data_IF_909247078679
#
_entry.id   IF_909247078679
#
_cell.length_a   1.000
_cell.length_b   1.000
_cell.length_c   1.000
_cell.angle_alpha   90.00
_cell.angle_beta   90.00
_cell.angle_gamma   90.00
#
_symmetry.space_group_name_H-M   'P 1'
#
loop_
_entity.id
_entity.type
_entity.pdbx_description
1 polymer ?
#
# COMPACT_ATOMS: atom_id res chain seq x y z
N UNK A 1 19.21 -19.00 -7.04
CA UNK A 1 19.38 -17.61 -5.85
C UNK A 1 19.34 -16.44 -6.81
N UNK A 2 18.39 -15.68 -7.31
CA UNK A 2 18.21 -14.45 -8.06
C UNK A 2 18.91 -13.49 -7.24
N UNK A 3 20.41 -13.11 -6.93
CA UNK A 3 20.73 -11.80 -6.23
C UNK A 3 19.78 -10.35 -6.47
N UNK A 4 19.02 -10.54 -5.76
CA UNK A 4 18.33 -9.11 -5.49
C UNK A 4 18.71 -7.66 -5.33
N UNK A 5 19.52 -6.90 -5.74
CA UNK A 5 20.00 -5.97 -5.36
C UNK A 5 19.53 -4.98 -4.59
N UNK A 6 20.64 -4.64 -3.50
CA UNK A 6 19.82 -4.10 -1.91
C UNK A 6 20.48 -3.09 -2.50
N UNK A 7 19.60 -1.42 -2.11
CA UNK A 7 20.23 -0.14 -2.23
C UNK A 7 20.00 -0.19 -0.45
N UNK A 8 21.08 0.32 -0.07
CA UNK A 8 20.75 1.11 1.04
C UNK A 8 20.72 2.96 0.73
N UNK A 9 19.33 3.01 1.03
CA UNK A 9 19.08 4.89 1.05
C UNK A 9 19.80 6.10 1.73
N UNK A 10 20.04 5.16 2.87
CA UNK A 10 21.18 6.24 3.89
C UNK A 10 22.69 6.52 3.59
N UNK A 11 22.99 6.10 2.60
CA UNK A 11 23.89 6.44 1.44
C UNK A 11 23.89 7.43 0.13
N UNK A 12 24.21 8.71 0.34
CA UNK A 12 24.21 9.45 -0.72
C UNK A 12 24.31 9.08 -1.96
N UNK A 13 25.11 7.87 -2.56
CA UNK A 13 25.73 7.34 -3.83
C UNK A 13 24.49 6.54 -4.15
N UNK A 14 23.37 5.35 -3.05
CA UNK A 14 22.92 4.77 -3.59
C UNK A 14 21.08 5.51 -3.69
N UNK A 15 21.20 6.65 -3.02
CA UNK A 15 20.47 7.04 -3.26
C UNK A 15 19.79 8.05 -5.06
N UNK A 16 21.22 8.29 -5.28
CA UNK A 16 21.07 8.32 -7.24
C UNK A 16 20.80 6.88 -7.32
N UNK A 17 21.64 5.79 -7.29
CA UNK A 17 21.12 4.90 -7.87
C UNK A 17 19.74 4.10 -7.94
N UNK A 18 18.89 4.49 -7.17
CA UNK A 18 17.61 4.12 -6.62
C UNK A 18 16.72 4.80 -7.76
N UNK A 19 16.51 6.68 -7.84
CA UNK A 19 16.06 7.36 -8.53
C UNK A 19 16.08 6.72 -10.33
N UNK A 20 17.80 6.02 -10.88
CA UNK A 20 17.26 5.66 -12.36
C UNK A 20 17.32 3.73 -12.11
N UNK A 21 17.36 3.13 -10.67
CA UNK A 21 16.95 2.00 -10.96
C UNK A 21 15.49 1.38 -11.31
N UNK A 22 14.67 2.30 -10.01
CA UNK A 22 13.23 2.20 -9.85
C UNK A 22 12.51 2.36 -10.83
N UNK A 23 12.63 3.48 -11.78
CA UNK A 23 12.09 3.32 -12.96
C UNK A 23 12.22 2.88 -13.82
N UNK A 24 13.63 2.31 -14.28
CA UNK A 24 13.88 1.03 -15.70
C UNK A 24 12.82 -0.28 -14.93
N UNK A 25 13.02 -0.58 -13.86
CA UNK A 25 12.95 -1.81 -13.22
C UNK A 25 10.98 -2.05 -13.51
N UNK A 26 10.20 -1.26 -13.42
CA UNK A 26 8.91 -0.31 -13.68
C UNK A 26 8.65 -0.23 -15.50
N UNK A 27 9.55 0.06 -15.86
CA UNK A 27 9.30 0.52 -17.15
C UNK A 27 9.16 -0.94 -18.22
N UNK A 28 9.96 -1.86 -17.31
CA UNK A 28 10.04 -3.81 -17.63
C UNK A 28 8.48 -4.33 -17.55
N UNK A 29 7.78 -3.75 -16.76
CA UNK A 29 6.68 -4.76 -16.23
C UNK A 29 5.59 -4.59 -17.24
N UNK A 30 4.55 -5.12 -18.54
CA UNK A 30 4.11 -4.87 -19.75
C UNK A 30 2.72 -4.14 -18.94
N UNK A 31 2.23 -3.46 -20.10
CA UNK A 31 0.63 -2.68 -19.07
C UNK A 31 -0.44 -3.55 -18.66
N UNK A 32 -0.17 -4.26 -17.96
CA UNK A 32 -1.65 -5.06 -17.28
C UNK A 32 -0.56 -4.88 -15.88
N UNK A 33 -0.29 -4.15 -15.48
CA UNK A 33 -0.08 -3.55 -14.17
C UNK A 33 -0.98 -3.47 -13.02
N UNK A 34 -1.03 -4.09 -11.81
CA UNK A 34 -1.91 -3.54 -10.42
C UNK A 34 -1.17 -2.89 -9.39
N UNK A 35 -1.50 -2.21 -8.72
CA UNK A 35 -1.19 -1.29 -7.84
C UNK A 35 -1.90 -1.28 -6.54
N UNK A 36 -1.46 -2.10 -5.37
CA UNK A 36 -2.64 -2.13 -3.84
C UNK A 36 -1.49 -1.14 -2.95
N UNK A 37 -2.61 -0.29 -2.55
CA UNK A 37 -1.89 0.88 -1.44
C UNK A 37 -2.58 0.44 -0.36
N UNK A 38 -1.79 0.56 1.11
CA UNK A 38 -1.99 0.61 2.16
C UNK A 38 -2.80 2.17 2.13
N UNK A 39 -3.88 2.16 3.40
CA UNK A 39 -4.68 3.54 3.55
C UNK A 39 -3.53 4.38 4.43
N UNK A 40 -3.53 3.36 5.74
CA UNK A 40 -2.89 4.66 6.79
C UNK A 40 -1.73 4.77 7.07
N UNK A 41 -0.85 5.62 6.54
CA UNK A 41 0.79 5.75 6.58
C UNK A 41 1.16 5.78 5.36
N UNK A 42 0.12 5.51 4.17
CA UNK A 42 0.24 5.28 2.89
C UNK A 42 -0.24 6.84 2.31
N UNK A 43 -1.59 6.93 2.22
CA UNK A 43 -2.68 7.53 1.62
C UNK A 43 -2.41 8.39 2.40
N UNK A 44 -2.86 8.29 3.72
CA UNK A 44 -3.00 9.12 4.89
C UNK A 44 -2.14 9.26 6.00
N UNK A 45 -2.15 10.45 7.05
CA UNK A 45 -1.58 10.52 8.00
C UNK A 45 -1.72 9.35 9.04
N UNK A 46 -0.72 8.74 9.08
CA UNK A 46 -1.33 7.59 10.20
C UNK A 46 -1.35 8.22 11.99
N UNK A 47 -2.69 7.95 12.38
CA UNK A 47 -2.83 8.08 13.92
C UNK A 47 -2.29 6.92 13.92
N UNK A 48 -1.16 7.06 15.48
CA UNK A 48 -0.06 6.43 16.17
C UNK A 48 -1.20 5.52 17.31
N UNK A 49 -1.35 4.29 17.40
CA UNK A 49 -2.17 3.89 18.18
C UNK A 49 -3.84 4.22 18.22
N UNK A 50 -4.51 4.35 17.01
CA UNK A 50 -5.40 5.38 17.51
C UNK A 50 -5.77 4.72 15.90
N UNK A 51 -7.55 5.53 15.35
CA UNK A 51 -7.68 5.24 14.50
C UNK A 51 -8.31 6.57 13.91
N UNK A 52 -8.61 6.72 12.50
CA UNK A 52 -9.32 7.72 11.76
C UNK A 52 -10.50 7.15 11.85
N UNK A 53 -11.45 8.33 11.99
CA UNK A 53 -13.07 7.98 13.06
C UNK A 53 -13.37 8.39 11.92
N UNK A 54 -13.10 9.27 11.24
CA UNK A 54 -14.61 10.15 10.59
C UNK A 54 -13.83 11.25 9.55
N UNK A 55 -14.17 11.82 8.66
CA UNK A 55 -13.81 12.49 7.45
C UNK A 55 -13.44 13.70 7.88
N UNK A 56 -13.27 14.57 9.00
CA UNK A 56 -12.17 15.40 9.20
C UNK A 56 -10.94 15.22 9.84
N UNK A 57 -10.74 13.91 10.42
CA UNK A 57 -9.65 13.30 10.92
C UNK A 57 -8.67 12.80 9.69
N UNK A 58 -9.23 12.38 8.09
CA UNK A 58 -8.75 11.71 7.00
C UNK A 58 -8.03 13.24 6.64
N UNK A 59 -6.65 13.25 6.57
CA UNK A 59 -5.69 13.96 5.99
C UNK A 59 -4.31 13.68 4.82
N UNK A 60 -4.86 13.75 3.76
CA UNK A 60 -3.73 13.19 3.00
C UNK A 60 -2.36 13.16 3.39
N UNK A 61 -1.34 12.45 3.05
CA UNK A 61 -0.01 12.16 3.37
C UNK A 61 0.76 12.79 2.23
N UNK A 62 1.51 13.87 2.81
CA UNK A 62 2.10 14.71 1.97
C UNK A 62 1.89 14.83 0.53
N UNK A 63 2.55 14.50 -0.57
CA UNK A 63 2.45 15.50 -1.75
C UNK A 63 1.39 14.11 -2.47
N UNK A 64 0.86 13.27 -1.65
CA UNK A 64 0.19 12.11 -2.55
C UNK A 64 -0.43 12.38 -3.75
N UNK A 65 -0.73 13.27 -3.53
CA UNK A 65 -1.91 14.26 -4.93
C UNK A 65 -1.65 14.43 -6.05
N UNK A 66 0.29 14.60 -5.62
CA UNK A 66 0.28 15.20 -6.90
C UNK A 66 1.06 13.97 -7.40
N UNK A 67 1.86 13.46 -6.69
CA UNK A 67 2.36 12.31 -6.92
C UNK A 67 1.86 10.98 -7.40
N UNK A 68 1.06 10.41 -6.78
CA UNK A 68 0.15 9.51 -7.32
C UNK A 68 -0.37 9.30 -8.80
N UNK A 69 -1.19 10.56 -8.93
CA UNK A 69 -1.55 10.93 -10.89
C UNK A 69 -0.34 10.36 -11.69
N UNK A 70 0.89 10.49 -11.53
CA UNK A 70 2.04 10.34 -12.19
C UNK A 70 1.99 8.89 -12.22
N UNK A 71 2.16 8.12 -10.94
CA UNK A 71 2.27 6.87 -10.63
C UNK A 71 1.25 5.85 -11.42
N UNK A 72 0.06 6.50 -10.90
CA UNK A 72 -1.66 5.91 -11.50
C UNK A 72 -1.29 5.27 -12.96
N UNK A 73 -0.59 6.08 -13.78
CA UNK A 73 -0.55 6.32 -15.38
C UNK A 73 0.06 4.65 -15.41
N UNK A 74 0.67 4.07 -15.17
CA UNK A 74 1.41 3.19 -15.55
C UNK A 74 0.57 1.34 -14.44
N UNK A 75 -0.19 2.04 -13.82
CA UNK A 75 -1.17 0.64 -13.76
C UNK A 75 -2.55 0.60 -14.05
N UNK A 76 -3.31 -0.72 -14.76
CA UNK A 76 -4.44 -0.95 -14.83
C UNK A 76 -5.58 -0.55 -13.95
N UNK A 77 -5.32 -1.23 -12.96
CA UNK A 77 -6.07 -1.12 -11.93
C UNK A 77 -5.37 -0.65 -10.57
N UNK A 78 -6.27 0.26 -9.81
CA UNK A 78 -5.55 0.28 -8.48
C UNK A 78 -6.49 0.25 -7.05
N UNK A 79 -6.22 -0.60 -6.45
CA UNK A 79 -6.52 -1.08 -5.07
C UNK A 79 -6.22 0.08 -3.57
N UNK A 80 -6.57 -0.34 -2.74
CA UNK A 80 -6.81 0.19 -0.94
C UNK A 80 -7.07 -1.52 -0.60
N UNK A 81 -5.83 -1.52 0.14
CA UNK A 81 -6.09 -3.00 1.37
C UNK A 81 -5.86 -2.22 2.79
N UNK A 82 -6.87 -1.92 3.73
CA UNK A 82 -6.47 -1.47 4.72
C UNK A 82 -7.14 -2.53 5.99
N UNK A 83 -5.95 -2.42 7.17
CA UNK A 83 -6.91 -2.67 8.21
C UNK A 83 -7.76 -2.10 9.16
N UNK A 84 -9.04 -1.97 9.68
CA UNK A 84 -10.02 -0.74 9.87
C UNK A 84 -10.75 -1.48 11.43
N UNK A 85 -9.50 -2.18 12.38
CA UNK A 85 -10.28 -2.87 13.82
C UNK A 85 -10.60 -1.71 14.29
N UNK A 86 -10.82 -0.24 14.17
CA UNK A 86 -12.10 0.38 14.92
C UNK A 86 -13.33 0.06 14.87
N UNK A 87 -13.37 -0.40 13.88
CA UNK A 87 -14.86 -1.07 13.76
C UNK A 87 -15.54 -1.95 14.64
N UNK A 88 -14.56 -3.30 14.77
CA UNK A 88 -14.41 -4.72 15.55
C UNK A 88 -14.19 -4.06 17.09
N UNK A 89 -13.62 -2.99 17.38
CA UNK A 89 -13.99 -2.39 18.55
C UNK A 89 -14.50 -1.17 19.11
N UNK A 90 -15.79 -0.94 18.00
CA UNK A 90 -17.20 0.05 18.25
C UNK A 90 -16.50 1.29 18.80
N UNK A 91 -15.28 1.72 18.18
CA UNK A 91 -14.76 2.96 18.09
C UNK A 91 -15.08 3.85 16.51
N UNK A 92 -16.07 2.96 15.92
CA UNK A 92 -16.42 3.60 14.03
C UNK A 92 -17.41 2.84 13.86
N UNK A 93 -18.30 2.86 13.18
CA UNK A 93 -19.18 2.33 12.33
C UNK A 93 -18.74 2.08 11.16
N UNK A 94 -19.13 1.49 10.27
CA UNK A 94 -19.03 0.76 8.51
C UNK A 94 -19.56 2.02 7.92
N UNK A 95 -20.67 2.63 8.24
CA UNK A 95 -20.99 4.28 8.05
C UNK A 95 -19.85 5.56 7.86
N UNK A 96 -19.41 5.01 8.64
CA UNK A 96 -18.01 6.41 9.12
C UNK A 96 -16.91 6.29 8.37
N UNK A 97 -16.80 4.69 7.90
CA UNK A 97 -15.47 4.25 7.00
C UNK A 97 -15.90 4.73 5.93
N UNK A 98 -17.28 4.00 5.51
CA UNK A 98 -17.48 4.59 3.89
C UNK A 98 -17.57 5.82 3.65
N UNK A 99 -17.91 7.21 4.63
CA UNK A 99 -17.98 8.18 3.86
C UNK A 99 -16.44 9.09 4.27
N UNK A 100 -15.40 8.29 5.21
CA UNK A 100 -13.95 8.47 4.61
C UNK A 100 -13.59 7.96 3.64
N UNK A 101 -13.42 6.91 2.88
CA UNK A 101 -13.70 6.15 1.42
C UNK A 101 -14.61 7.02 0.75
N UNK A 102 -15.43 7.31 0.89
CA UNK A 102 -16.11 8.68 -0.30
C UNK A 102 -15.71 9.43 -0.56
N UNK A 103 -15.18 10.45 0.51
CA UNK A 103 -14.13 11.79 0.11
C UNK A 103 -12.95 10.89 -0.18
N UNK A 104 -12.26 10.08 0.28
CA UNK A 104 -10.47 10.03 -0.36
C UNK A 104 -10.97 9.71 -1.88
N UNK A 105 -11.96 8.90 -2.05
CA UNK A 105 -12.45 8.68 -3.88
C UNK A 105 -12.24 9.85 -4.55
N UNK A 106 -13.38 10.60 -4.30
CA UNK A 106 -13.97 11.65 -5.12
C UNK A 106 -12.06 12.74 -4.91
N UNK A 107 -11.62 12.98 -3.74
CA UNK A 107 -10.34 13.82 -3.71
C UNK A 107 -9.32 13.56 -4.74
N UNK A 108 -9.47 11.82 -4.74
CA UNK A 108 -8.19 11.24 -5.94
C UNK A 108 -8.93 11.72 -7.19
N UNK A 109 -10.22 11.40 -7.76
CA UNK A 109 -11.09 11.80 -8.78
C UNK A 109 -10.57 13.11 -9.34
N UNK A 110 -10.39 13.92 -8.49
CA UNK A 110 -10.44 15.33 -8.67
C UNK A 110 -8.88 15.86 -9.49
N UNK A 111 -7.91 14.57 -9.11
CA UNK A 111 -6.87 14.48 -9.46
C UNK A 111 -5.94 13.21 -10.47
N UNK A 112 -7.53 13.28 -11.38
CA UNK A 112 -7.20 11.99 -12.06
C UNK A 112 -6.91 10.60 -12.00
N UNK A 113 -7.30 10.53 -10.49
CA UNK A 113 -6.81 8.77 -9.65
C UNK A 113 -7.96 8.29 -9.79
N UNK A 114 -8.21 6.95 -10.22
CA UNK A 114 -9.26 6.31 -10.91
C UNK A 114 -8.95 5.27 -10.09
N UNK A 115 -9.65 4.90 -8.15
CA UNK A 115 -9.59 3.63 -7.40
C UNK A 115 -10.31 2.83 -7.83
N UNK A 116 -9.79 1.39 -7.89
CA UNK A 116 -10.91 0.41 -8.97
C UNK A 116 -11.66 -0.57 -7.48
N UNK A 117 -11.19 -0.52 -6.62
CA UNK A 117 -12.13 -1.13 -5.39
C UNK A 117 -11.05 -0.77 -3.97
N UNK A 118 -11.63 -0.70 -3.15
CA UNK A 118 -11.13 -0.86 -1.42
C UNK A 118 -11.62 -2.26 -1.35
N UNK A 119 -10.64 -2.67 -0.10
CA UNK A 119 -10.70 -3.51 0.39
C UNK A 119 -10.33 -3.51 2.33
N UNK A 120 -11.12 -4.12 3.01
CA UNK A 120 -11.19 -3.70 4.33
C UNK A 120 -10.90 -5.06 5.37
N UNK A 121 -10.32 -5.08 6.12
CA UNK A 121 -10.42 -5.92 7.68
C UNK A 121 -11.21 -4.92 8.41
N UNK A 122 -12.56 -5.06 9.02
CA UNK A 122 -13.01 -4.65 10.57
C UNK A 122 -12.27 -5.22 11.45
N UNK A 123 -11.95 -6.67 11.44
CA UNK A 123 -12.14 -7.93 12.40
C UNK A 123 -10.87 -6.86 14.11
N UNK A 124 -11.46 -7.85 15.21
CA UNK A 124 -10.10 -7.59 15.64
C UNK A 124 -9.35 -8.75 15.31
N UNK A 125 -8.03 -8.86 16.13
CA UNK A 125 -7.19 -9.80 16.33
C UNK A 125 -7.74 -10.97 16.46
N UNK A 126 -8.85 -10.98 17.57
CA UNK A 126 -8.78 -12.07 18.44
C UNK A 126 -9.73 -13.06 17.00
N UNK A 127 -10.20 -12.63 16.22
CA UNK A 127 -11.09 -12.87 15.31
C UNK A 127 -11.06 -13.97 14.42
N UNK A 128 -9.32 -13.71 13.79
CA UNK A 128 -8.72 -14.87 13.59
C UNK A 128 -9.10 -14.83 12.00
N UNK A 129 -9.44 -13.94 11.51
CA UNK A 129 -10.42 -13.72 10.24
C UNK A 129 -9.70 -14.20 9.16
N UNK A 130 -9.67 -14.18 7.88
CA UNK A 130 -8.79 -14.62 7.33
C UNK A 130 -8.62 -13.02 6.15
N UNK A 131 -8.85 -12.38 5.99
CA UNK A 131 -9.11 -10.73 5.50
C UNK A 131 -7.81 -10.17 5.98
N UNK A 132 -8.00 -9.98 7.40
CA UNK A 132 -6.85 -9.02 8.40
C UNK A 132 -5.11 -8.98 7.76
N UNK A 133 -4.40 -8.24 7.53
CA UNK A 133 -2.76 -8.38 7.66
C UNK A 133 -2.43 -9.13 8.62
N UNK A 134 -1.35 -9.79 8.31
CA UNK A 134 -1.08 -9.78 7.24
C UNK A 134 -1.37 -11.44 6.48
N UNK A 135 -2.58 -11.67 6.42
CA UNK A 135 -3.35 -12.96 5.57
C UNK A 135 -3.89 -12.03 4.30
N UNK A 136 -3.59 -12.82 3.45
CA UNK A 136 -3.49 -12.50 2.00
C UNK A 136 -5.53 -12.27 1.64
N UNK A 137 -6.18 -12.29 2.66
CA UNK A 137 -7.35 -12.69 2.25
C UNK A 137 -8.19 -11.24 1.32
N UNK A 138 -7.95 -10.19 1.78
CA UNK A 138 -7.94 -8.83 0.94
C UNK A 138 -7.07 -8.99 -0.62
N UNK A 139 -6.20 -9.44 -0.90
CA UNK A 139 -5.73 -9.78 -2.29
C UNK A 139 -6.49 -10.72 -2.60
N UNK A 140 -7.20 -12.00 -2.06
CA UNK A 140 -8.06 -12.88 -2.64
C UNK A 140 -9.33 -12.56 -3.43
N UNK A 141 -9.64 -11.14 -2.60
CA UNK A 141 -10.83 -10.94 -2.25
C UNK A 141 -10.87 -10.04 -3.84
N UNK A 142 -9.66 -9.15 -4.27
CA UNK A 142 -9.35 -8.43 -5.38
C UNK A 142 -9.32 -9.45 -6.30
N UNK A 143 -8.36 -10.67 -6.81
CA UNK A 143 -8.50 -11.70 -7.46
C UNK A 143 -9.50 -12.31 -8.17
N UNK A 144 -10.78 -12.20 -7.04
CA UNK A 144 -11.46 -13.06 -7.39
C UNK A 144 -13.08 -12.23 -8.30
N UNK A 145 -12.79 -10.70 -7.56
CA UNK A 145 -13.43 -9.48 -8.25
C UNK A 145 -12.77 -8.97 -9.41
N UNK A 146 -11.74 -9.06 -9.58
CA UNK A 146 -10.84 -8.61 -11.03
C UNK A 146 -9.64 -10.48 -11.26
N UNK A 147 -10.43 -11.02 -12.45
CA UNK A 147 -10.15 -12.39 -12.21
C UNK A 147 -9.05 -12.16 -13.84
N UNK A 148 -8.74 -10.96 -14.14
CA UNK A 148 -7.07 -11.40 -15.00
C UNK A 148 -6.11 -10.23 -14.13
N UNK A 149 -6.35 -9.68 -13.01
CA UNK A 149 -5.05 -9.73 -11.92
C UNK A 149 -4.20 -11.08 -11.73
N UNK A 150 -2.88 -10.53 -11.81
CA UNK A 150 -2.18 -11.22 -11.74
C UNK A 150 -1.02 -10.92 -10.49
N UNK A 151 -0.74 -11.67 -9.85
CA UNK A 151 0.34 -11.02 -8.65
C UNK A 151 1.55 -10.85 -8.87
N UNK A 152 1.99 -11.74 -9.69
CA UNK A 152 3.72 -11.33 -10.11
C UNK A 152 3.59 -9.92 -11.00
N UNK A 153 2.19 -9.48 -11.47
CA UNK A 153 2.34 -8.43 -12.04
C UNK A 153 2.18 -7.19 -11.21
N UNK A 154 1.90 -7.68 -9.83
CA UNK A 154 1.32 -6.22 -8.87
C UNK A 154 2.23 -5.97 -8.00
N UNK A 155 1.60 -4.67 -7.43
CA UNK A 155 2.99 -3.92 -6.63
C UNK A 155 1.68 -3.63 -5.27
N UNK A 156 2.53 -3.48 -3.95
CA UNK A 156 1.85 -3.51 -3.32
C UNK A 156 2.91 -2.21 -2.18
N UNK A 157 2.41 -0.88 -1.83
CA UNK A 157 3.22 -0.39 -1.27
C UNK A 157 2.43 -0.21 -0.10
N UNK A 158 3.20 -0.53 1.28
CA UNK A 158 2.89 -0.29 2.73
C UNK A 158 3.68 0.01 3.23
N UNK A 159 3.30 0.82 4.85
CA UNK A 159 3.97 1.10 5.20
C UNK A 159 4.67 0.53 6.84
N UNK A 160 4.23 -1.27 6.83
CA UNK A 160 4.25 -2.06 7.97
C UNK A 160 4.68 -3.67 7.38
N UNK A 161 5.19 -4.14 8.30
CA UNK A 161 5.60 -5.66 8.60
C UNK A 161 4.16 -6.93 7.97
N UNK A 162 3.17 -5.94 8.16
CA UNK A 162 1.80 -6.49 7.66
C UNK A 162 1.70 -6.80 6.49
N UNK A 163 1.78 -5.44 5.81
CA UNK A 163 2.27 -5.43 4.31
C UNK A 163 2.75 -6.11 3.49
N UNK A 164 4.14 -6.42 3.86
CA UNK A 164 5.23 -7.02 3.26
C UNK A 164 5.11 -8.94 3.57
N UNK A 165 4.12 -9.05 4.69
CA UNK A 165 3.69 -10.59 5.11
C UNK A 165 2.97 -11.21 4.48
N UNK A 166 1.77 -9.66 3.58
CA UNK A 166 0.60 -9.92 3.08
C UNK A 166 1.49 -9.94 1.65
N UNK A 167 2.16 -9.23 0.93
CA UNK A 167 2.91 -9.10 -0.31
C UNK A 167 3.70 -10.47 -0.58
N UNK A 168 4.07 -11.23 0.32
CA UNK A 168 4.64 -12.24 0.06
C UNK A 168 4.26 -13.69 -0.06
N UNK A 169 3.08 -14.00 0.41
CA UNK A 169 1.79 -14.90 0.55
C UNK A 169 1.53 -15.24 -0.54
N UNK A 170 1.28 -14.25 -1.81
CA UNK A 170 0.70 -14.26 -3.18
C UNK A 170 1.88 -13.95 -4.18
N UNK A 171 3.15 -13.20 -4.07
CA UNK A 171 3.82 -13.00 -4.90
C UNK A 171 4.19 -11.82 -4.99
N UNK A 172 3.10 -10.71 -4.82
CA UNK A 172 3.37 -9.71 -5.16
C UNK A 172 4.58 -8.98 -4.60
N UNK A 173 5.47 -8.21 -5.74
CA UNK A 173 6.00 -7.35 -5.12
C UNK A 173 5.99 -5.95 -4.22
N UNK A 174 6.76 -6.15 -2.96
CA UNK A 174 6.79 -5.19 -2.28
C UNK A 174 7.48 -3.76 -2.28
N UNK A 175 6.84 -2.93 -2.01
CA UNK A 175 7.55 -1.71 -1.95
C UNK A 175 7.22 -1.01 -0.30
N UNK A 176 8.23 -1.26 0.40
CA UNK A 176 8.18 -0.52 1.95
C UNK A 176 8.33 1.03 1.69
N UNK A 177 6.96 1.41 2.62
CA UNK A 177 7.28 3.41 2.17
C UNK A 177 6.98 3.82 3.67
N UNK A 178 7.83 5.09 3.73
CA UNK A 178 8.69 5.74 5.09
C UNK A 178 9.37 5.17 6.35
N UNK A 179 9.67 5.72 6.82
CA UNK A 179 10.99 4.91 8.01
C UNK A 179 10.65 4.07 8.77
N UNK A 180 9.30 3.98 9.50
CA UNK A 180 8.39 2.67 10.13
C UNK A 180 9.24 1.45 9.61
N UNK A 181 8.62 1.15 8.21
CA UNK A 181 8.84 -0.15 7.91
C UNK A 181 10.59 -0.54 8.09
N UNK A 182 11.73 0.44 7.43
CA UNK A 182 13.02 -0.09 7.99
C UNK A 182 13.11 -0.26 9.58
N UNK A 183 12.38 0.20 9.97
CA UNK A 183 13.05 0.10 11.67
C UNK A 183 12.59 -1.35 12.07
N UNK A 184 11.38 -1.51 11.36
CA UNK A 184 10.48 -3.25 11.65
C UNK A 184 11.40 -4.43 10.70
N UNK A 185 11.90 -4.02 9.75
CA UNK A 185 12.55 -5.26 9.15
C UNK A 185 13.92 -5.13 9.15
N UNK A 186 14.83 -4.22 9.58
CA UNK A 186 16.01 -4.81 10.08
C UNK A 186 15.84 -5.14 11.25
N UNK A 187 14.81 -5.33 12.38
CA UNK A 187 14.84 -6.22 13.63
C UNK A 187 14.44 -7.62 12.80
N UNK A 188 14.89 -7.78 11.61
CA UNK A 188 13.99 -9.60 11.08
C UNK A 188 14.73 -10.37 10.03
N UNK A 189 15.46 -9.66 9.50
CA UNK A 189 16.47 -10.08 8.49
C UNK A 189 15.50 -10.66 7.34
N UNK A 190 14.78 -9.57 6.65
CA UNK A 190 13.89 -9.33 5.67
C UNK A 190 14.58 -9.30 4.02
N UNK A 191 14.09 -9.86 3.27
CA UNK A 191 14.59 -9.12 1.76
C UNK A 191 13.28 -8.37 1.59
N UNK A 192 13.55 -7.19 1.75
CA UNK A 192 12.82 -5.52 1.26
C UNK A 192 13.19 -6.06 -0.43
N UNK A 193 12.10 -6.30 -1.32
CA UNK A 193 12.14 -5.99 -2.97
C UNK A 193 12.70 -4.03 -2.79
N UNK A 194 12.11 -3.38 -2.33
CA UNK A 194 12.52 -1.91 -2.56
C UNK A 194 11.76 -1.17 -1.63
N UNK A 195 12.03 -0.15 -1.51
CA UNK A 195 11.83 0.95 -0.21
C UNK A 195 11.81 2.42 -0.82
N UNK A 196 10.94 3.22 -0.56
CA UNK A 196 10.97 4.25 -0.79
C UNK A 196 10.34 5.57 0.21
N UNK A 197 10.64 6.80 0.41
CA UNK A 197 9.98 7.14 1.72
C UNK A 197 9.34 8.59 1.20
N UNK A 198 8.77 8.56 -0.17
CA UNK A 198 7.77 9.59 -0.62
C UNK A 198 7.74 8.83 -2.06
N UNK A 199 6.52 9.24 -2.60
CA UNK A 199 6.06 8.73 -3.80
C UNK A 199 6.53 9.02 -5.07
N UNK A 200 7.45 10.54 -4.93
CA UNK A 200 8.51 10.79 -6.22
C UNK A 200 9.39 9.66 -6.21
N UNK A 201 10.03 8.91 -5.28
CA UNK A 201 10.75 8.04 -5.50
C UNK A 201 10.39 6.66 -6.38
N UNK A 202 9.24 6.34 -6.59
CA UNK A 202 8.55 5.85 -7.44
C UNK A 202 8.61 5.61 -9.33
#
# INVERSE_FOLDING_TARGET
VQDVPFLDIGIPSDYEKAQTFLPEQLSTIKKDKFLFLDRDGVINVLKENDYVRNELEFNFLGDILKELPIIAKEFKHIFIVTNQQGIGKGLMSESDLNKIHEKMIMTFEEYDVSISAIYHCPHLVSDSCQCRKPKPGMLDQAKQQFPELLFSQSVLIGDSISDFKMSERRGVTFVGFGNKILNELSLQDSSLSYHAMNFKEF
#
